data_IF_912994028367
#
_entry.id   IF_912994028367
#
_cell.length_a   1.000
_cell.length_b   1.000
_cell.length_c   1.000
_cell.angle_alpha   90.00
_cell.angle_beta   90.00
_cell.angle_gamma   90.00
#
_symmetry.space_group_name_H-M   'P 1'
#
loop_
_entity.id
_entity.type
_entity.pdbx_description
1 polymer ?
#
# COMPACT_ATOMS: atom_id res chain seq x y z
N UNK A 1 -22.29 -9.06 -8.60
CA UNK A 1 -21.46 -9.78 -7.34
C UNK A 1 -21.11 -10.83 -8.42
N UNK A 2 -19.51 -11.09 -8.94
CA UNK A 2 -19.25 -12.35 -9.75
C UNK A 2 -18.77 -13.15 -8.79
N UNK A 3 -19.85 -14.65 -9.11
CA UNK A 3 -19.62 -15.52 -8.39
C UNK A 3 -18.33 -16.38 -8.13
N UNK A 4 -17.77 -16.24 -9.27
CA UNK A 4 -16.44 -16.90 -10.01
C UNK A 4 -15.01 -16.38 -9.51
N UNK A 5 -15.15 -15.00 -8.93
CA UNK A 5 -14.45 -14.28 -8.83
C UNK A 5 -13.98 -14.63 -7.41
N UNK A 6 -15.55 -14.44 -6.93
CA UNK A 6 -15.73 -14.60 -4.82
C UNK A 6 -15.02 -16.14 -4.67
N UNK A 7 -15.04 -17.36 -5.46
CA UNK A 7 -15.19 -18.74 -5.33
C UNK A 7 -13.41 -18.44 -5.49
N UNK A 8 -12.74 -18.47 -6.40
CA UNK A 8 -11.38 -18.42 -6.86
C UNK A 8 -10.92 -17.50 -5.11
N UNK A 9 -11.31 -16.52 -5.33
CA UNK A 9 -10.72 -15.70 -4.02
C UNK A 9 -10.33 -16.51 -2.78
N UNK A 10 -11.55 -17.15 -2.42
CA UNK A 10 -11.84 -18.46 -1.48
C UNK A 10 -10.80 -19.58 -1.41
N UNK A 11 -10.63 -20.13 -2.64
CA UNK A 11 -9.98 -21.29 -2.68
C UNK A 11 -9.02 -20.69 -2.72
N UNK A 12 -8.15 -19.61 -3.04
CA UNK A 12 -6.60 -19.08 -3.10
C UNK A 12 -6.61 -18.91 -1.20
N UNK A 13 -7.78 -18.60 -0.55
CA UNK A 13 -6.98 -18.25 0.99
C UNK A 13 -7.38 -19.66 1.62
N UNK A 14 -8.00 -20.61 1.19
CA UNK A 14 -8.04 -21.72 1.56
C UNK A 14 -6.30 -22.36 1.75
N UNK A 15 -5.70 -22.13 0.91
CA UNK A 15 -4.71 -23.10 0.75
C UNK A 15 -3.38 -22.15 1.05
N UNK A 16 -3.71 -20.91 1.96
CA UNK A 16 -2.73 -20.28 3.01
C UNK A 16 -2.53 -20.79 4.80
N UNK A 17 -1.65 -20.85 5.12
CA UNK A 17 -1.40 -20.89 6.46
C UNK A 17 -2.30 -20.15 7.42
N UNK A 18 -2.86 -20.40 8.46
CA UNK A 18 -3.75 -19.79 9.25
C UNK A 18 -3.14 -18.34 9.50
N UNK A 19 -2.10 -17.85 9.81
CA UNK A 19 -1.42 -16.02 9.99
C UNK A 19 -2.43 -15.17 8.80
N UNK A 20 -1.85 -16.24 7.67
CA UNK A 20 -2.14 -15.49 6.47
C UNK A 20 -3.18 -15.34 5.92
N UNK A 21 -4.21 -16.24 6.10
CA UNK A 21 -5.90 -16.28 6.22
C UNK A 21 -6.40 -15.08 6.76
N UNK A 22 -6.13 -15.13 8.27
CA UNK A 22 -6.84 -14.42 8.79
C UNK A 22 -5.81 -12.53 8.09
N UNK A 23 -5.17 -12.44 8.06
CA UNK A 23 -4.09 -11.29 7.04
C UNK A 23 -5.06 -11.25 6.27
N UNK A 24 -5.22 -11.61 4.77
CA UNK A 24 -6.18 -11.79 3.96
C UNK A 24 -7.53 -11.74 4.25
N UNK A 25 -8.45 -12.20 5.34
CA UNK A 25 -9.40 -11.49 5.79
C UNK A 25 -9.91 -10.07 6.52
N UNK A 26 -8.74 -10.11 7.22
CA UNK A 26 -8.44 -8.39 7.94
C UNK A 26 -8.65 -7.65 6.44
N UNK A 27 -7.95 -7.55 5.25
CA UNK A 27 -7.92 -6.94 4.27
C UNK A 27 -9.07 -6.61 3.44
N UNK A 28 -10.16 -7.97 3.37
CA UNK A 28 -11.21 -7.90 2.52
C UNK A 28 -12.08 -6.97 3.80
N UNK A 29 -12.07 -7.08 4.53
CA UNK A 29 -12.93 -5.90 5.80
C UNK A 29 -12.74 -4.88 5.55
N UNK A 30 -11.47 -4.41 5.18
CA UNK A 30 -11.04 -2.89 5.36
C UNK A 30 -11.05 -2.42 4.11
N UNK A 31 -11.11 -3.04 3.03
CA UNK A 31 -11.62 -2.71 1.82
C UNK A 31 -13.42 -2.71 1.46
N UNK A 32 -13.94 -3.26 2.18
CA UNK A 32 -15.77 -2.89 2.49
C UNK A 32 -15.90 -2.15 3.52
N UNK A 33 -14.93 -1.41 4.18
CA UNK A 33 -15.20 -0.32 4.85
C UNK A 33 -14.24 1.15 4.17
N UNK A 34 -14.33 1.00 3.24
CA UNK A 34 -13.77 1.84 1.89
C UNK A 34 -14.73 2.84 1.39
N UNK A 35 -15.20 3.54 2.35
CA UNK A 35 -15.08 5.46 2.25
C UNK A 35 -13.71 5.57 2.60
N UNK A 36 -12.81 6.16 1.48
CA UNK A 36 -11.78 6.53 1.88
C UNK A 36 -11.61 7.03 3.09
N UNK A 37 -11.15 6.49 4.24
CA UNK A 37 -10.83 7.00 5.15
C UNK A 37 -9.02 7.46 5.79
N UNK A 38 -8.91 8.51 4.80
CA UNK A 38 -7.67 8.97 4.79
C UNK A 38 -7.26 9.08 6.09
N UNK A 39 -6.01 9.50 7.30
CA UNK A 39 -5.87 9.90 8.13
C UNK A 39 -5.41 11.21 7.69
N UNK A 40 -6.63 11.83 8.35
CA UNK A 40 -6.33 13.61 8.57
C UNK A 40 -5.25 14.23 8.64
N UNK A 41 -4.91 15.31 7.90
CA UNK A 41 -3.59 15.75 7.73
C UNK A 41 -2.71 16.28 9.15
N UNK A 42 -3.79 17.01 10.00
CA UNK A 42 -3.35 16.83 10.87
C UNK A 42 -2.77 16.23 11.68
N UNK A 43 -3.49 14.87 12.06
CA UNK A 43 -2.60 13.74 12.81
C UNK A 43 -1.48 13.34 12.08
N UNK A 44 -1.35 13.78 11.24
CA UNK A 44 0.07 12.93 10.29
C UNK A 44 1.34 14.45 10.99
N UNK A 45 1.59 15.67 11.05
CA UNK A 45 2.08 16.21 12.00
C UNK A 45 3.05 15.92 12.72
N UNK A 46 2.77 14.94 13.34
CA UNK A 46 4.13 13.97 14.46
C UNK A 46 4.70 13.39 14.09
N UNK A 47 4.96 13.52 12.09
CA UNK A 47 5.76 12.77 11.76
C UNK A 47 7.06 14.10 10.42
N UNK A 48 6.55 14.85 11.17
CA UNK A 48 6.95 16.37 10.10
C UNK A 48 8.73 16.49 10.96
N UNK A 49 9.60 16.26 9.84
CA UNK A 49 10.57 16.24 10.11
C UNK A 49 11.44 14.82 10.92
N UNK A 50 10.75 14.20 11.13
CA UNK A 50 11.66 12.31 11.70
C UNK A 50 11.95 11.32 10.55
N UNK A 51 12.04 12.32 9.28
CA UNK A 51 13.13 11.44 8.50
C UNK A 51 14.71 11.50 8.60
N UNK A 52 15.44 10.80 8.53
CA UNK A 52 16.87 10.94 8.89
C UNK A 52 17.61 12.25 8.18
N UNK A 53 18.82 12.75 8.14
CA UNK A 53 19.18 13.71 7.30
C UNK A 53 19.73 12.81 5.84
N UNK A 54 20.04 11.94 5.90
CA UNK A 54 20.78 10.79 5.32
C UNK A 54 19.39 10.26 4.01
N UNK A 55 18.72 10.21 4.89
CA UNK A 55 17.11 9.73 4.36
C UNK A 55 17.00 11.01 3.09
N UNK A 56 16.81 12.06 3.49
CA UNK A 56 16.78 13.43 2.73
C UNK A 56 17.47 13.11 1.83
N UNK A 57 18.55 12.92 2.44
CA UNK A 57 19.40 13.34 0.87
C UNK A 57 19.50 12.31 0.05
N UNK A 58 19.20 10.99 -0.14
CA UNK A 58 19.20 9.88 -0.87
C UNK A 58 18.03 10.06 -1.36
N UNK A 59 16.74 10.57 -1.19
CA UNK A 59 15.51 10.95 -1.42
C UNK A 59 16.20 12.35 -2.64
N UNK A 60 16.63 13.21 -1.78
CA UNK A 60 17.24 14.52 -2.72
C UNK A 60 17.80 13.78 -4.03
N UNK A 61 18.78 12.74 -3.42
CA UNK A 61 19.61 12.41 -5.19
C UNK A 61 19.12 11.69 -6.16
N UNK A 62 17.85 10.29 -5.52
CA UNK A 62 17.46 10.14 -6.11
C UNK A 62 15.90 10.64 -7.19
N UNK A 63 15.59 11.70 -6.30
CA UNK A 63 14.55 12.87 -7.44
C UNK A 63 15.53 13.78 -8.36
N UNK A 64 16.92 14.21 -7.81
CA UNK A 64 17.76 14.91 -9.11
C UNK A 64 18.07 13.60 -10.21
N UNK A 65 18.97 12.55 -9.63
CA UNK A 65 18.93 11.37 -10.48
C UNK A 65 17.72 11.42 -11.96
N UNK A 66 16.28 10.81 -11.15
CA UNK A 66 15.13 10.14 -11.76
C UNK A 66 14.53 11.73 -12.68
N UNK A 67 14.62 12.54 -12.37
CA UNK A 67 14.08 13.93 -12.64
C UNK A 67 14.02 13.66 -14.40
N UNK A 68 12.85 14.02 -14.71
CA UNK A 68 12.46 13.88 -16.23
C UNK A 68 12.88 12.56 -17.30
N UNK A 69 13.44 11.92 -16.53
CA UNK A 69 13.51 10.17 -16.49
C UNK A 69 12.03 9.57 -16.65
N UNK A 70 11.60 9.57 -18.13
CA UNK A 70 10.12 9.35 -18.88
C UNK A 70 10.99 8.24 -19.56
N UNK A 71 10.97 6.53 -18.59
CA UNK A 71 10.58 5.05 -19.15
C UNK A 71 9.12 5.25 -20.38
N UNK A 72 9.61 5.05 -21.38
CA UNK A 72 8.48 4.43 -22.25
C UNK A 72 7.95 3.08 -21.98
N UNK A 73 8.85 2.01 -21.56
CA UNK A 73 8.12 1.22 -21.55
C UNK A 73 8.30 0.39 -19.81
N UNK A 74 8.05 1.59 -18.65
CA UNK A 74 7.42 1.49 -17.36
C UNK A 74 6.50 1.51 -17.40
N UNK A 75 5.31 0.66 -17.34
CA UNK A 75 3.78 1.02 -17.17
C UNK A 75 3.39 -0.14 -18.11
#
# INVERSE_FOLDING_TARGET
>A
MNTGLVAEAAAQMAVLPCRMQEMALRFIRELSLSGKRGVPGKNLLKYAGTAAPDDLKAMSEAIKSGCGQVDHHEW
#
